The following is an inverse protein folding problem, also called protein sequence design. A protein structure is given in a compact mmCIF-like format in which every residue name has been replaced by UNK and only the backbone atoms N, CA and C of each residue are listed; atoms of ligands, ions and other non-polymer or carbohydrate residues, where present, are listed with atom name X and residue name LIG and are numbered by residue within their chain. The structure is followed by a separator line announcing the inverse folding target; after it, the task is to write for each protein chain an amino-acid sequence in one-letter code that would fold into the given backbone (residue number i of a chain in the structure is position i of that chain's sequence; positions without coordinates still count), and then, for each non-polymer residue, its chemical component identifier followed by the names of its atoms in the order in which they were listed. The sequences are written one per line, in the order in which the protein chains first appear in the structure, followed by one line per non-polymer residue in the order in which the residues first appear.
data_IF_773035523105
#
_entry.id   IF_773035523105
#
_cell.length_a   1.000
_cell.length_b   1.000
_cell.length_c   1.000
_cell.angle_alpha   90.00
_cell.angle_beta   90.00
_cell.angle_gamma   90.00
#
_symmetry.space_group_name_H-M   'P 1'
#
loop_
_entity.id
_entity.type
_entity.pdbx_description
1 polymer ?
#
# COMPACT_ATOMS: atom_id res chain seq x y z
N UNK A 1 34.48 5.77 -5.24
CA UNK A 1 33.92 4.72 -5.22
C UNK A 1 35.24 3.35 -4.56
N UNK A 2 34.85 2.72 -3.79
CA UNK A 2 35.26 1.61 -3.03
C UNK A 2 34.94 0.62 -2.92
N UNK A 3 35.73 -0.49 -3.72
CA UNK A 3 34.80 -2.22 -3.26
C UNK A 3 36.02 -2.57 -1.89
N UNK A 4 35.14 -2.81 -0.76
CA UNK A 4 35.71 -3.86 0.05
C UNK A 4 36.50 -5.11 0.36
N UNK A 5 36.73 -5.93 1.13
CA UNK A 5 37.29 -6.87 1.64
C UNK A 5 36.12 -8.09 1.42
N UNK A 6 35.15 -7.85 1.61
CA UNK A 6 33.72 -8.61 1.39
C UNK A 6 33.05 -8.24 0.05
N UNK A 7 33.94 -7.79 -0.99
CA UNK A 7 33.47 -7.78 -2.24
C UNK A 7 32.42 -6.43 -2.55
N UNK A 8 32.06 -5.90 -1.35
CA UNK A 8 30.56 -4.89 -1.29
C UNK A 8 31.51 -3.46 -2.21
N UNK A 9 30.87 -2.82 -2.80
CA UNK A 9 30.73 -1.58 -3.52
C UNK A 9 30.43 -0.18 -3.21
N UNK A 10 31.22 0.70 -2.11
CA UNK A 10 30.35 1.81 -1.90
C UNK A 10 31.10 2.75 -2.55
N UNK A 11 29.65 3.48 -2.83
CA UNK A 11 29.81 4.92 -3.69
C UNK A 11 29.16 6.08 -2.56
N UNK A 12 30.79 7.08 -2.08
CA UNK A 12 30.40 8.02 -1.25
C UNK A 12 30.57 7.49 0.01
N UNK A 13 30.89 6.33 0.74
CA UNK A 13 30.97 6.04 1.76
C UNK A 13 32.07 4.75 2.03
N UNK A 14 32.55 4.63 2.91
CA UNK A 14 33.72 3.72 3.08
C UNK A 14 32.95 2.67 4.08
N UNK A 15 31.77 2.11 4.21
CA UNK A 15 31.37 1.31 5.20
C UNK A 15 30.13 0.36 4.29
N UNK A 16 29.79 -0.12 3.23
CA UNK A 16 29.09 -0.19 2.20
C UNK A 16 28.39 -1.67 3.36
N UNK A 17 27.05 -1.76 3.71
CA UNK A 17 26.20 -2.45 3.80
C UNK A 17 25.60 -3.20 2.87
N UNK A 18 25.20 -3.25 1.80
CA UNK A 18 24.84 -4.03 0.80
C UNK A 18 25.73 -4.10 -0.54
N UNK A 19 25.74 -5.14 -1.10
CA UNK A 19 26.46 -5.27 -2.25
C UNK A 19 26.83 -3.62 -3.18
N UNK A 20 25.56 -3.38 -3.26
CA UNK A 20 25.97 -1.71 -3.31
C UNK A 20 25.56 -0.76 -2.63
N UNK A 21 26.19 -0.11 -2.19
CA UNK A 21 25.61 1.01 -1.11
C UNK A 21 25.95 2.69 -1.71
N UNK A 22 24.75 3.17 -1.86
CA UNK A 22 25.33 4.97 -2.81
C UNK A 22 24.67 5.76 -1.32
N UNK A 23 25.61 6.12 -1.42
CA UNK A 23 25.37 7.76 0.12
C UNK A 23 25.10 8.79 -0.81
N UNK A 24 24.31 9.18 -1.70
CA UNK A 24 24.02 9.86 -2.25
C UNK A 24 22.82 9.33 -3.31
N UNK A 25 22.36 10.51 -4.11
CA UNK A 25 20.57 10.27 -4.97
C UNK A 25 21.70 9.57 -6.75
N UNK A 26 20.87 8.43 -6.81
CA UNK A 26 20.80 7.61 -8.17
C UNK A 26 19.95 8.11 -8.42
N UNK A 27 20.64 8.91 -10.22
CA UNK A 27 19.89 8.78 -11.78
C UNK A 27 19.96 7.96 -12.57
N UNK A 28 18.79 6.94 -12.64
CA UNK A 28 18.59 5.80 -13.80
C UNK A 28 18.01 6.26 -14.77
N UNK A 29 17.80 6.09 -16.07
CA UNK A 29 16.73 5.68 -16.99
C UNK A 29 15.71 4.93 -16.52
N UNK A 30 16.15 3.49 -16.13
CA UNK A 30 14.53 2.46 -15.77
C UNK A 30 15.86 2.02 -14.23
N UNK A 31 14.92 1.44 -13.84
CA UNK A 31 15.29 0.88 -12.40
C UNK A 31 14.07 -0.19 -12.58
N UNK A 32 15.16 -1.70 -12.94
CA UNK A 32 13.89 -3.01 -12.52
C UNK A 32 14.39 -3.38 -11.61
N UNK A 33 12.87 -4.04 -10.42
CA UNK A 33 13.66 -4.78 -9.25
C UNK A 33 12.99 -5.68 -9.17
N UNK A 34 13.55 -7.28 -8.90
CA UNK A 34 12.96 -8.43 -9.06
C UNK A 34 12.09 -8.36 -7.35
N UNK A 35 11.23 -8.65 -6.69
CA UNK A 35 10.13 -8.48 -5.89
C UNK A 35 9.11 -9.39 -6.18
N UNK A 36 8.58 -10.37 -5.34
CA UNK A 36 7.25 -10.76 -4.98
C UNK A 36 6.04 -9.45 -5.49
N UNK A 37 5.42 -10.05 -6.26
CA UNK A 37 4.20 -9.16 -6.71
C UNK A 37 3.15 -9.39 -5.92
N UNK A 38 2.34 -8.66 -5.50
CA UNK A 38 1.54 -7.94 -4.61
C UNK A 38 0.01 -8.75 -5.16
N UNK A 39 -0.60 -9.99 -5.41
CA UNK A 39 -1.62 -10.28 -6.48
C UNK A 39 -2.79 -10.97 -5.17
N UNK A 40 -2.83 -10.64 -4.15
CA UNK A 40 -3.73 -11.51 -3.04
C UNK A 40 -4.82 -10.99 -2.52
N UNK A 41 -5.03 -10.09 -2.81
CA UNK A 41 -6.02 -8.92 -2.62
C UNK A 41 -7.19 -9.45 -3.05
N UNK A 42 -7.53 -10.02 -4.16
CA UNK A 42 -8.44 -10.47 -5.43
C UNK A 42 -8.43 -11.85 -4.85
N UNK A 43 -7.88 -12.54 -4.11
CA UNK A 43 -8.30 -14.13 -4.03
C UNK A 43 -9.36 -14.49 -2.91
N UNK A 44 -10.28 -15.55 -3.36
CA UNK A 44 -11.23 -15.65 -2.50
C UNK A 44 -11.80 -15.72 -1.12
N UNK A 45 -10.38 -16.31 -0.85
CA UNK A 45 -10.12 -16.16 0.98
C UNK A 45 -9.66 -15.13 1.01
N UNK A 46 -8.98 -13.37 0.26
CA UNK A 46 -8.67 -12.43 1.06
C UNK A 46 -9.59 -12.13 2.30
N UNK A 47 -9.32 -11.65 3.30
CA UNK A 47 -9.96 -10.57 4.14
C UNK A 47 -9.79 -9.57 4.35
N UNK A 48 -10.95 -8.87 3.57
CA UNK A 48 -10.87 -7.19 3.62
C UNK A 48 -11.09 -6.87 4.88
N UNK A 49 -10.42 -6.31 5.44
CA UNK A 49 -10.23 -5.27 6.95
C UNK A 49 -11.68 -4.46 6.73
N UNK A 50 -12.35 -4.49 7.75
CA UNK A 50 -13.65 -3.09 7.34
C UNK A 50 -13.19 -1.78 7.52
N UNK A 51 -13.18 -0.40 7.42
CA UNK A 51 -13.27 0.77 7.54
C UNK A 51 -13.17 0.95 8.73
N UNK A 52 -13.76 0.34 9.69
CA UNK A 52 -14.00 0.77 11.24
C UNK A 52 -12.56 -0.11 12.15
N UNK A 53 -12.35 -1.04 11.48
CA UNK A 53 -11.23 -1.97 11.59
C UNK A 53 -9.46 -1.02 11.45
N UNK A 54 -9.61 -0.20 10.11
CA UNK A 54 -8.60 0.21 9.89
C UNK A 54 -8.87 1.43 10.45
N UNK A 55 -10.07 2.48 10.71
CA UNK A 55 -9.67 3.64 11.59
C UNK A 55 -9.28 3.60 12.78
N UNK A 56 -10.02 2.37 13.48
CA UNK A 56 -9.33 2.20 15.17
C UNK A 56 -7.38 1.71 15.02
N UNK A 57 -6.79 0.73 13.87
CA UNK A 57 -5.86 0.66 14.11
C UNK A 57 -5.09 2.14 13.76
N UNK A 58 -5.65 2.95 12.90
CA UNK A 58 -4.87 4.75 12.15
C UNK A 58 -4.80 5.09 13.62
N UNK A 59 -6.04 5.33 14.35
CA UNK A 59 -6.02 5.55 15.49
C UNK A 59 -5.12 5.52 16.72
N UNK A 60 -4.64 3.90 16.83
CA UNK A 60 -3.56 3.23 17.84
C UNK A 60 -1.81 3.37 16.98
N UNK A 61 -1.86 3.53 15.64
CA UNK A 61 -0.88 3.01 14.88
C UNK A 61 0.03 4.20 14.50
N UNK A 62 -0.91 4.99 14.40
CA UNK A 62 -0.63 6.39 13.36
C UNK A 62 -0.57 6.24 11.89
N UNK A 63 -0.66 5.13 11.53
CA UNK A 63 -0.58 4.56 9.76
C UNK A 63 -1.68 3.44 9.66
N UNK A 64 -1.84 3.29 7.84
CA UNK A 64 -2.23 1.98 8.08
C UNK A 64 -1.97 0.72 8.32
N UNK A 65 -2.86 -0.14 8.49
CA UNK A 65 -2.69 -1.19 8.25
C UNK A 65 -1.22 -2.31 7.43
N UNK A 66 -0.30 -2.78 8.02
CA UNK A 66 0.78 -3.59 7.29
C UNK A 66 1.43 -2.16 6.59
N UNK A 67 1.69 -1.11 6.91
CA UNK A 67 2.83 -0.08 6.24
C UNK A 67 3.93 -0.18 7.42
N UNK A 68 5.27 0.33 7.31
CA UNK A 68 5.82 0.51 7.91
C UNK A 68 5.74 2.03 9.12
N UNK A 69 6.28 1.77 9.53
CA UNK A 69 6.58 3.31 10.75
C UNK A 69 7.72 4.05 10.36
N UNK A 70 7.63 5.61 10.42
CA UNK A 70 8.79 5.98 9.99
C UNK A 70 9.76 6.09 11.14
N UNK A 71 10.00 5.22 12.24
CA UNK A 71 11.26 4.93 12.77
C UNK A 71 11.51 3.71 12.19
N UNK A 72 11.10 2.78 11.87
CA UNK A 72 11.73 1.65 10.72
C UNK A 72 12.33 1.42 9.82
N UNK A 73 11.36 2.98 8.73
CA UNK A 73 12.08 3.41 7.64
C UNK A 73 13.50 4.32 7.71
N UNK A 74 13.60 4.85 8.86
CA UNK A 74 14.25 5.55 9.34
C UNK A 74 15.66 5.03 9.52
N UNK A 75 15.37 3.64 10.21
CA UNK A 75 16.29 2.49 10.84
C UNK A 75 16.92 1.96 9.54
N UNK A 76 16.23 0.88 9.46
CA UNK A 76 16.45 -0.02 8.03
C UNK A 76 16.39 0.75 6.42
N UNK A 77 16.03 1.64 6.23
CA UNK A 77 15.47 2.51 4.76
C UNK A 77 14.18 1.78 4.33
N UNK A 78 13.55 1.64 3.14
CA UNK A 78 12.53 1.17 2.69
C UNK A 78 12.91 0.86 1.03
N UNK A 79 12.24 -0.48 1.15
CA UNK A 79 12.63 -1.25 -0.48
C UNK A 79 11.72 -0.67 -1.38
N UNK A 80 12.52 -0.27 -2.42
CA UNK A 80 11.56 0.03 -3.85
C UNK A 80 10.26 -1.02 -4.13
N UNK A 81 10.76 -1.83 -4.16
CA UNK A 81 9.96 -2.87 -4.61
C UNK A 81 8.97 -3.25 -3.83
N UNK A 82 9.17 -3.48 -2.41
CA UNK A 82 8.48 -3.71 -1.61
C UNK A 82 7.33 -2.50 -1.10
N UNK A 83 7.63 -1.47 -1.19
CA UNK A 83 7.28 -0.33 -1.16
C UNK A 83 5.85 -0.10 -1.92
N UNK A 84 6.02 -0.39 -3.55
CA UNK A 84 5.47 -0.39 -4.50
C UNK A 84 4.23 -1.63 -4.78
N UNK A 85 4.51 -2.62 -3.92
CA UNK A 85 4.17 -3.51 -3.38
C UNK A 85 2.96 -3.31 -2.97
N UNK A 86 3.51 -2.79 -1.67
CA UNK A 86 2.49 -2.57 -0.59
C UNK A 86 1.48 -1.20 -1.11
N UNK A 87 2.01 -0.80 -1.97
CA UNK A 87 1.30 0.62 -2.07
C UNK A 87 0.10 0.02 -3.24
N UNK A 88 0.64 -0.58 -4.35
CA UNK A 88 -0.49 -1.53 -5.03
C UNK A 88 -1.37 -2.44 -4.18
N UNK A 89 -1.36 -3.09 -3.03
CA UNK A 89 -2.49 -3.79 -2.43
C UNK A 89 -3.30 -2.83 -1.68
N UNK A 90 -2.90 -1.34 -0.84
CA UNK A 90 -3.75 -0.70 -0.38
C UNK A 90 -4.72 -0.14 -1.54
N UNK A 91 -4.11 0.02 -2.64
CA UNK A 91 -4.92 0.71 -3.85
C UNK A 91 -6.11 -0.46 -4.30
N UNK A 92 -5.60 -1.72 -4.55
CA UNK A 92 -6.47 -2.40 -4.42
C UNK A 92 -7.61 -3.02 -3.60
N UNK A 93 -7.08 -2.44 -1.90
CA UNK A 93 -7.91 -2.55 -1.13
C UNK A 93 -9.30 -1.53 -0.73
N UNK A 94 -8.45 -0.04 -1.53
CA UNK A 94 -9.47 1.09 -1.19
C UNK A 94 -10.60 0.86 -2.44
N UNK A 95 -10.37 -0.23 -3.66
CA UNK A 95 -11.00 -0.32 -5.08
C UNK A 95 -11.84 -1.22 -4.28
N UNK A 96 -11.88 -2.04 -3.71
CA UNK A 96 -13.04 -2.57 -2.97
C UNK A 96 -13.61 -2.26 -1.95
N UNK A 97 -13.27 -1.14 -1.01
CA UNK A 97 -13.88 -0.26 -0.70
C UNK A 97 -15.08 0.67 -1.82
N UNK A 98 -14.37 1.08 -2.52
CA UNK A 98 -14.84 2.28 -3.63
C UNK A 98 -16.09 1.05 -4.22
N UNK A 99 -16.27 0.20 -4.80
CA UNK A 99 -17.12 -0.68 -4.73
C UNK A 99 -18.27 -0.96 -4.09
N UNK A 100 -17.75 -1.75 -2.73
CA UNK A 100 -18.86 -1.29 -1.77
C UNK A 100 -20.06 -0.51 -1.44
N UNK A 101 -18.75 0.91 -1.49
CA UNK A 101 -19.63 2.17 -1.40
C UNK A 101 -20.64 2.38 -2.00
N UNK A 102 -20.12 2.16 -3.67
CA UNK A 102 -20.99 2.44 -4.77
C UNK A 102 -22.19 1.46 -4.54
N UNK A 103 -22.56 0.58 -4.27
CA UNK A 103 -23.68 -0.73 -4.38
C UNK A 103 -24.34 -0.26 -3.44
N UNK A 104 -24.02 0.40 -2.05
CA UNK A 104 -24.60 0.96 -0.85
C UNK A 104 -25.21 2.23 -1.41
N UNK A 105 -24.64 2.76 -2.08
CA UNK A 105 -24.93 3.75 -2.45
C UNK A 105 -26.46 3.50 -3.72
N UNK A 106 -26.04 2.91 -4.71
CA UNK A 106 -27.77 2.08 -5.51
C UNK A 106 -28.65 1.89 -4.67
N UNK A 107 -27.94 1.15 -3.82
CA UNK A 107 -29.45 0.28 -2.70
C UNK A 107 -29.70 1.53 -2.29
N UNK A 108 -29.16 2.94 -1.63
CA UNK A 108 -30.14 3.96 -1.12
C UNK A 108 -30.85 4.34 -1.99
N UNK A 109 -30.43 5.06 -3.31
CA UNK A 109 -31.12 5.56 -4.89
C UNK A 109 -32.43 4.98 -4.40
N UNK A 110 -32.45 3.69 -4.97
CA UNK A 110 -33.25 2.85 -5.17
C UNK A 110 -34.44 3.06 -3.99
N UNK A 111 -34.55 3.20 -2.38
CA UNK A 111 -34.90 2.82 -1.10
C UNK A 111 -35.52 4.07 -1.68
N UNK A 112 -35.19 5.44 -1.40
CA UNK A 112 -35.27 7.08 -2.01
C UNK A 112 -36.48 7.28 -2.87
N UNK A 113 -35.95 6.26 -4.19
CA UNK A 113 -37.04 6.12 -5.10
C UNK A 113 -38.25 5.77 -4.96
N UNK A 114 -38.65 4.30 -4.12
CA UNK A 114 -39.73 3.92 -3.70
C UNK A 114 -40.49 4.66 -2.83
N UNK A 115 -40.02 5.50 -2.20
CA UNK A 115 -40.41 6.13 -0.85
C UNK A 115 -41.14 7.65 -1.31
N UNK A 116 -40.37 8.47 -2.52
CA UNK A 116 -40.47 9.31 -3.28
C UNK A 116 -41.89 8.94 -3.96
N UNK A 117 -42.15 7.77 -4.97
CA UNK A 117 -42.77 7.57 -5.64
C UNK A 117 -44.25 7.57 -4.31
N UNK A 118 -45.23 8.68 -5.36
CA UNK A 118 -46.39 8.63 -4.48
C UNK A 118 -47.03 7.25 -4.51
N UNK A 119 -47.69 6.97 -3.88
CA UNK A 119 -48.20 5.39 -3.91
C UNK A 119 -49.80 5.64 -4.38
N UNK A 120 -49.98 5.77 -5.59
CA UNK A 120 -51.32 6.08 -6.12
C UNK A 120 -52.09 5.16 -5.40
N UNK A 121 -53.19 6.03 -4.20
CA UNK A 121 -53.91 5.37 -3.50
C UNK A 121 -55.40 5.19 -4.85
N UNK A 122 -55.13 4.13 -5.30
CA UNK A 122 -56.66 3.48 -5.58
C UNK A 122 -57.27 3.47 -4.62
#
# INVERSE_FOLDING_TARGET
MRLNRDGKLGIGTTSPTHALTVNGPIRAKEVIVDTGWADDVFASDYRLASLKEVEAHIEQEGRLPGMPSAKEVAENGLSVGEAQSLLLRKIEELTLHVIRLEKKNEQLEQRLAEITEPKQLK
#
